data_IF_494085482866
#
_entry.id   IF_494085482866
#
_cell.length_a   1.000
_cell.length_b   1.000
_cell.length_c   1.000
_cell.angle_alpha   90.00
_cell.angle_beta   90.00
_cell.angle_gamma   90.00
#
_symmetry.space_group_name_H-M   'P 1'
#
loop_
_entity.id
_entity.type
_entity.pdbx_description
1 polymer ?
#
# COMPACT_ATOMS: atom_id res chain seq x y z
N UNK A 1 28.84 -22.79 26.59
CA UNK A 1 28.19 -22.33 26.15
C UNK A 1 27.35 -21.22 26.52
N UNK A 2 27.81 -20.07 27.83
CA UNK A 2 27.69 -18.94 27.96
C UNK A 2 27.73 -17.95 27.37
N UNK A 3 28.92 -17.62 26.81
CA UNK A 3 29.12 -16.98 25.59
C UNK A 3 27.86 -16.83 24.96
N UNK A 4 27.90 -18.06 24.37
CA UNK A 4 26.82 -18.35 22.87
C UNK A 4 25.46 -17.82 23.60
N UNK A 5 24.98 -18.09 24.45
CA UNK A 5 23.67 -17.92 25.20
C UNK A 5 23.85 -16.07 25.36
N UNK A 6 24.63 -15.60 26.09
CA UNK A 6 24.85 -14.10 25.70
C UNK A 6 24.83 -13.19 24.65
N UNK A 7 25.50 -13.74 23.65
CA UNK A 7 25.35 -13.19 22.38
C UNK A 7 24.19 -13.47 21.70
N UNK A 8 23.67 -14.38 21.75
CA UNK A 8 22.33 -14.65 21.21
C UNK A 8 21.36 -14.27 21.82
N UNK A 9 21.41 -13.73 23.30
CA UNK A 9 20.36 -12.74 23.90
C UNK A 9 20.72 -11.17 23.88
N UNK A 10 22.06 -10.59 23.69
CA UNK A 10 22.09 -9.34 22.57
C UNK A 10 21.87 -9.26 21.76
N UNK A 11 22.22 -10.01 20.16
CA UNK A 11 21.84 -9.79 19.45
C UNK A 11 20.21 -10.46 19.05
N UNK A 12 19.26 -10.93 20.00
CA UNK A 12 17.91 -10.86 19.99
C UNK A 12 17.19 -9.41 20.19
N UNK A 13 18.18 -9.26 21.01
CA UNK A 13 17.36 -7.62 21.82
C UNK A 13 17.32 -6.57 20.76
N UNK A 14 18.34 -6.54 20.47
CA UNK A 14 18.94 -5.24 19.28
C UNK A 14 18.59 -5.50 17.74
N UNK A 15 18.11 -6.58 17.45
CA UNK A 15 17.08 -7.00 16.15
C UNK A 15 16.15 -6.18 15.75
N UNK A 16 15.31 -5.99 16.35
CA UNK A 16 14.13 -5.03 16.02
C UNK A 16 14.76 -3.64 15.72
N UNK A 17 15.96 -2.95 16.69
CA UNK A 17 16.41 -1.97 16.49
C UNK A 17 17.32 -1.63 15.38
N UNK A 18 17.60 -2.21 15.27
CA UNK A 18 18.85 -2.84 13.76
C UNK A 18 17.57 -2.84 12.88
N UNK A 19 16.62 -3.26 12.73
CA UNK A 19 15.70 -3.77 11.79
C UNK A 19 15.05 -2.60 11.82
N UNK A 20 13.81 -1.66 12.58
CA UNK A 20 13.83 -0.47 12.25
C UNK A 20 14.54 0.88 11.72
N UNK A 21 16.18 0.71 12.37
CA UNK A 21 16.89 1.46 11.54
C UNK A 21 16.96 1.26 10.35
N UNK A 22 17.40 0.35 9.59
CA UNK A 22 17.33 -0.37 8.19
C UNK A 22 16.37 -0.33 7.58
N UNK A 23 15.56 -0.34 7.88
CA UNK A 23 13.89 -0.06 6.89
C UNK A 23 13.55 1.17 7.51
N UNK A 24 14.58 2.29 8.22
CA UNK A 24 13.76 3.43 8.31
C UNK A 24 12.61 4.01 8.59
N UNK A 25 12.33 2.72 9.79
CA UNK A 25 11.11 2.80 10.32
C UNK A 25 10.81 3.14 12.10
N UNK A 26 10.16 4.20 13.10
CA UNK A 26 10.69 4.17 14.51
C UNK A 26 10.26 2.84 15.04
N UNK A 27 10.74 2.42 15.67
CA UNK A 27 10.89 1.31 16.50
C UNK A 27 9.34 0.77 17.17
N UNK A 28 8.83 2.53 17.50
CA UNK A 28 7.46 2.16 18.20
C UNK A 28 6.08 1.68 17.40
N UNK A 29 6.41 1.85 15.52
CA UNK A 29 5.79 1.13 14.69
C UNK A 29 5.66 0.09 14.51
N UNK A 30 6.88 -0.64 15.09
CA UNK A 30 6.96 -2.13 14.73
C UNK A 30 6.02 -2.89 15.84
N UNK A 31 4.89 -3.87 15.16
CA UNK A 31 4.05 -4.44 16.21
C UNK A 31 4.94 -5.69 16.79
N UNK A 32 4.40 -5.73 17.75
CA UNK A 32 4.58 -6.50 19.10
C UNK A 32 5.09 -8.28 18.38
N UNK A 33 4.55 -8.76 17.66
CA UNK A 33 4.57 -9.94 16.72
C UNK A 33 5.84 -9.23 15.72
N UNK A 34 6.28 -8.48 15.20
CA UNK A 34 7.33 -8.14 14.25
C UNK A 34 8.81 -8.11 15.12
N UNK A 35 8.78 -7.02 16.70
CA UNK A 35 9.25 -7.41 17.21
C UNK A 35 10.18 -8.87 17.94
N UNK A 36 8.34 -10.01 18.43
CA UNK A 36 9.42 -11.05 18.76
C UNK A 36 9.97 -12.01 17.72
N UNK A 37 9.22 -11.81 16.59
CA UNK A 37 9.74 -12.35 15.47
C UNK A 37 11.58 -12.17 15.11
N UNK A 38 11.40 -10.81 14.96
CA UNK A 38 13.13 -10.25 14.64
C UNK A 38 14.24 -11.27 16.16
N UNK A 39 13.64 -11.09 17.21
CA UNK A 39 14.39 -11.58 19.04
C UNK A 39 14.60 -13.36 18.68
N UNK A 40 13.14 -14.04 18.62
CA UNK A 40 13.20 -15.12 18.24
C UNK A 40 14.25 -16.00 16.98
N UNK A 41 13.94 -15.17 15.82
CA UNK A 41 15.01 -15.63 14.65
C UNK A 41 16.45 -15.13 14.82
N UNK A 42 16.35 -13.91 15.53
CA UNK A 42 17.97 -13.97 15.36
C UNK A 42 18.73 -14.37 16.84
N UNK A 43 17.56 -14.49 17.33
CA UNK A 43 18.34 -15.31 18.66
C UNK A 43 18.62 -16.95 18.47
N UNK A 44 17.62 -17.73 17.73
CA UNK A 44 18.09 -19.16 17.54
C UNK A 44 18.80 -18.96 16.76
N UNK A 45 19.06 -18.00 15.25
CA UNK A 45 20.68 -18.26 14.40
C UNK A 45 21.39 -18.26 15.14
N UNK A 46 21.79 -17.69 16.24
CA UNK A 46 22.92 -17.26 16.95
C UNK A 46 23.30 -18.52 17.32
N UNK A 47 22.25 -19.19 18.16
CA UNK A 47 22.35 -20.64 18.76
C UNK A 47 22.58 -21.45 17.81
N UNK A 48 21.84 -21.85 16.82
CA UNK A 48 22.16 -22.69 15.88
C UNK A 48 23.77 -22.83 15.37
N UNK A 49 24.22 -21.59 15.07
CA UNK A 49 25.68 -21.44 14.48
C UNK A 49 26.71 -21.46 15.62
N UNK A 50 26.69 -20.61 17.07
CA UNK A 50 27.34 -21.68 17.47
C UNK A 50 27.38 -22.62 18.65
N UNK A 51 26.11 -23.83 18.01
CA UNK A 51 26.16 -24.76 18.60
C UNK A 51 27.16 -25.38 17.42
N UNK A 52 27.03 -25.16 16.26
CA UNK A 52 27.81 -25.89 14.78
C UNK A 52 29.23 -25.52 15.37
N UNK A 53 29.51 -24.32 15.12
CA UNK A 53 30.86 -23.76 15.84
C UNK A 53 31.30 -24.27 16.77
N UNK A 54 30.88 -24.95 18.23
CA UNK A 54 31.36 -25.71 18.81
C UNK A 54 31.54 -27.14 19.17
N UNK A 55 30.93 -27.88 18.03
CA UNK A 55 31.28 -29.17 17.62
C UNK A 55 32.71 -29.17 17.03
N UNK A 56 32.77 -28.18 16.03
CA UNK A 56 33.76 -28.11 15.02
C UNK A 56 35.08 -27.61 15.79
N UNK A 57 35.14 -26.34 16.83
CA UNK A 57 36.42 -26.14 17.21
C UNK A 57 36.50 -27.19 18.39
N UNK A 58 35.35 -28.05 18.96
CA UNK A 58 35.90 -28.88 20.09
C UNK A 58 36.58 -29.96 18.86
N UNK A 59 36.13 -30.70 18.01
CA UNK A 59 36.64 -31.46 16.65
C UNK A 59 38.22 -30.97 16.52
N UNK A 60 38.51 -29.85 16.76
CA UNK A 60 39.90 -28.97 16.36
C UNK A 60 40.75 -28.94 17.46
N UNK A 61 40.76 -29.52 18.34
CA UNK A 61 41.22 -30.05 19.96
C UNK A 61 41.57 -28.44 20.66
N UNK A 62 41.08 -27.29 20.46
CA UNK A 62 41.24 -26.18 20.91
C UNK A 62 40.80 -26.39 22.86
N UNK A 63 41.79 -25.44 23.49
CA UNK A 63 41.19 -25.90 24.67
C UNK A 63 39.89 -25.58 24.97
N UNK A 64 39.28 -26.03 26.15
CA UNK A 64 37.87 -25.32 26.51
C UNK A 64 37.75 -23.97 26.29
N UNK A 65 37.92 -23.32 27.50
CA UNK A 65 38.20 -21.75 27.49
C UNK A 65 37.98 -20.91 26.07
N UNK A 66 38.86 -21.38 25.17
CA UNK A 66 38.99 -21.10 23.71
C UNK A 66 37.72 -21.38 22.92
N UNK A 67 37.34 -22.48 23.38
CA UNK A 67 36.00 -23.04 22.42
C UNK A 67 34.36 -22.06 23.11
N UNK A 68 34.43 -21.52 24.13
CA UNK A 68 33.63 -21.23 24.78
C UNK A 68 33.48 -19.93 24.01
N UNK A 69 34.66 -18.84 24.44
CA UNK A 69 34.79 -17.41 23.63
C UNK A 69 34.75 -17.66 22.22
N UNK A 70 35.24 -18.64 21.17
CA UNK A 70 35.49 -18.72 20.24
C UNK A 70 34.19 -19.28 19.42
N UNK A 71 33.10 -19.87 20.34
CA UNK A 71 31.74 -20.23 19.65
C UNK A 71 30.89 -18.76 19.79
N UNK A 72 31.16 -18.16 21.05
CA UNK A 72 30.32 -17.17 21.50
C UNK A 72 30.64 -15.99 20.13
N UNK A 73 31.80 -15.96 19.60
CA UNK A 73 32.59 -14.98 18.68
C UNK A 73 31.74 -15.06 17.50
N UNK A 74 32.15 -16.36 16.93
CA UNK A 74 31.74 -16.55 15.87
C UNK A 74 30.05 -16.97 15.64
N UNK A 75 29.17 -17.23 16.14
CA UNK A 75 28.00 -17.20 16.80
C UNK A 75 27.46 -15.57 16.49
N UNK A 76 28.10 -14.81 17.16
CA UNK A 76 27.38 -13.37 17.35
C UNK A 76 28.13 -12.73 15.77
N UNK A 77 29.08 -12.86 15.32
CA UNK A 77 29.60 -12.64 14.36
C UNK A 77 28.31 -13.23 13.17
N UNK A 78 28.45 -13.99 12.69
CA UNK A 78 27.84 -14.45 11.45
C UNK A 78 26.04 -14.63 11.85
N UNK A 79 26.10 -14.37 13.14
CA UNK A 79 24.41 -14.17 13.30
C UNK A 79 23.74 -12.63 13.30
N UNK A 80 24.94 -11.44 13.35
CA UNK A 80 25.27 -10.59 12.65
C UNK A 80 24.52 -9.94 11.41
N UNK A 81 25.97 -10.98 10.57
CA UNK A 81 26.05 -10.20 9.59
C UNK A 81 24.93 -10.91 8.87
N UNK A 82 24.49 -12.15 9.34
CA UNK A 82 22.67 -12.53 8.49
C UNK A 82 21.63 -11.77 9.48
N UNK A 83 21.71 -10.61 10.09
CA UNK A 83 20.56 -10.24 10.60
C UNK A 83 20.74 -8.96 9.77
N UNK A 84 21.75 -8.21 9.69
CA UNK A 84 22.16 -7.35 8.39
C UNK A 84 21.53 -7.45 7.14
N UNK A 85 21.94 -8.79 6.41
CA UNK A 85 21.94 -9.38 5.32
C UNK A 85 20.62 -9.65 5.01
N UNK A 86 19.53 -9.94 5.76
CA UNK A 86 18.34 -10.37 5.75
C UNK A 86 17.33 -9.16 6.14
N UNK A 87 17.85 -7.90 6.90
CA UNK A 87 17.34 -6.90 7.29
C UNK A 87 17.23 -5.85 5.92
N UNK A 88 18.11 -6.02 5.22
CA UNK A 88 18.55 -4.95 4.08
C UNK A 88 17.84 -5.60 2.83
N UNK A 89 17.81 -7.63 2.70
CA UNK A 89 16.73 -8.05 1.67
C UNK A 89 15.12 -7.14 1.84
N UNK A 90 14.46 -6.64 1.10
CA UNK A 90 13.52 -5.98 1.17
C UNK A 90 12.94 -5.08 1.87
N UNK A 91 14.15 -3.79 2.10
CA UNK A 91 13.81 -3.21 3.29
C UNK A 91 13.21 -2.21 3.03
N UNK A 92 13.00 -1.81 2.02
CA UNK A 92 12.11 -0.44 1.56
C UNK A 92 10.59 -1.01 1.17
N UNK A 93 10.58 -2.05 0.64
CA UNK A 93 8.96 -2.46 1.02
C UNK A 93 8.64 -3.14 2.10
N UNK A 94 9.36 -3.62 3.03
CA UNK A 94 9.12 -3.78 4.42
C UNK A 94 8.69 -2.68 5.22
N UNK A 95 9.84 -1.30 5.05
CA UNK A 95 9.48 0.39 5.46
C UNK A 95 8.36 0.67 5.19
N UNK A 96 7.87 0.20 3.77
CA UNK A 96 6.80 0.99 3.31
C UNK A 96 5.23 0.67 3.40
N UNK A 97 5.59 -0.89 4.05
CA UNK A 97 4.65 -1.46 4.24
C UNK A 97 3.76 -1.06 6.00
N UNK A 98 4.72 -0.95 6.82
CA UNK A 98 4.58 -0.74 8.39
C UNK A 98 4.15 0.92 8.47
N UNK A 99 5.18 1.11 7.23
CA UNK A 99 4.27 2.84 7.22
C UNK A 99 2.97 3.27 7.06
N UNK A 100 2.58 2.77 5.83
CA UNK A 100 1.02 2.46 5.22
C UNK A 100 0.12 2.17 6.06
N UNK A 101 0.62 0.85 6.90
CA UNK A 101 -0.35 0.63 7.92
C UNK A 101 -0.71 1.31 9.18
N UNK A 102 0.39 2.13 9.65
CA UNK A 102 0.53 3.64 10.42
C UNK A 102 -0.12 4.88 9.74
N UNK A 103 -0.22 4.59 8.65
CA UNK A 103 -1.26 5.81 7.78
C UNK A 103 -2.42 6.34 8.77
N UNK A 104 -3.21 5.05 8.21
CA UNK A 104 -4.35 4.75 8.79
C UNK A 104 -4.71 5.31 10.61
N UNK A 105 -4.03 4.98 11.12
CA UNK A 105 -3.88 5.78 12.84
C UNK A 105 -3.62 7.11 12.40
N UNK A 106 -4.57 7.92 13.18
CA UNK A 106 -4.89 9.25 12.99
C UNK A 106 -3.82 10.09 13.81
N UNK A 107 -3.52 9.86 15.11
CA UNK A 107 -2.89 10.08 16.29
C UNK A 107 -0.77 9.93 15.93
N UNK A 108 -0.38 8.71 14.75
CA UNK A 108 0.88 8.41 14.60
C UNK A 108 0.80 9.06 12.92
N UNK A 109 0.10 9.05 11.90
CA UNK A 109 -0.60 9.45 10.35
C UNK A 109 0.90 10.35 10.59
N UNK A 110 1.01 11.93 10.69
CA UNK A 110 2.32 13.14 10.80
C UNK A 110 3.87 11.99 10.91
N UNK A 111 3.76 11.46 12.53
CA UNK A 111 5.28 10.81 12.09
C UNK A 111 5.33 9.93 11.17
N UNK A 112 4.43 9.01 10.55
CA UNK A 112 4.57 7.88 9.79
C UNK A 112 4.76 8.69 8.32
N UNK A 113 3.94 9.76 8.27
CA UNK A 113 4.27 10.56 6.61
C UNK A 113 5.71 11.16 6.85
N UNK A 114 6.54 11.75 7.62
CA UNK A 114 8.04 12.58 7.83
C UNK A 114 8.63 11.26 7.28
N UNK A 115 7.99 9.45 8.50
CA UNK A 115 8.91 8.50 7.92
C UNK A 115 9.03 7.72 6.58
N UNK A 116 8.23 8.26 5.94
CA UNK A 116 7.64 7.66 4.37
C UNK A 116 8.60 8.62 3.43
N UNK A 117 8.29 10.19 4.05
CA UNK A 117 9.01 10.96 3.16
C UNK A 117 10.56 10.57 2.87
N UNK A 118 11.09 10.24 4.18
CA UNK A 118 12.92 9.96 4.11
C UNK A 118 12.97 8.67 3.97
N UNK A 119 12.09 8.27 3.55
CA UNK A 119 12.02 6.42 2.86
C UNK A 119 12.51 6.89 1.65
N UNK A 120 11.01 7.48 0.84
CA UNK A 120 10.85 7.58 -0.44
C UNK A 120 12.29 8.51 -0.89
N UNK A 121 12.21 10.18 -0.03
CA UNK A 121 13.85 10.55 -0.83
C UNK A 121 14.81 9.94 -0.71
N UNK A 122 15.28 8.78 -0.12
CA UNK A 122 16.58 8.23 0.20
C UNK A 122 15.97 7.29 -0.98
N UNK A 123 15.21 6.62 -0.95
CA UNK A 123 15.62 5.86 -2.22
C UNK A 123 15.35 6.62 -3.90
N UNK A 124 14.25 7.93 -3.89
CA UNK A 124 14.87 8.29 -5.08
C UNK A 124 16.05 8.54 -5.37
N UNK A 125 17.21 8.67 -4.76
CA UNK A 125 18.71 9.01 -4.51
C UNK A 125 19.40 7.79 -5.07
N UNK A 126 19.14 6.87 -4.69
CA UNK A 126 20.04 5.62 -4.76
C UNK A 126 20.01 4.97 -5.65
N UNK A 127 18.17 4.81 -6.35
CA UNK A 127 17.34 4.21 -7.69
C UNK A 127 15.69 4.39 -8.04
N UNK A 128 16.41 4.77 -8.81
CA UNK A 128 14.70 5.92 -9.39
C UNK A 128 13.60 4.54 -9.44
N UNK A 129 14.09 4.17 -10.55
CA UNK A 129 12.78 2.82 -10.65
C UNK A 129 12.35 1.87 -9.35
N UNK A 130 12.97 2.09 -8.52
CA UNK A 130 12.93 1.75 -7.17
C UNK A 130 11.43 2.57 -6.28
N UNK A 131 12.02 4.03 -6.32
CA UNK A 131 11.33 5.18 -6.17
C UNK A 131 9.89 5.08 -6.68
N UNK A 132 9.71 5.12 -7.65
CA UNK A 132 8.33 4.53 -9.08
C UNK A 132 7.89 3.56 -8.42
N UNK A 133 8.30 2.31 -8.12
CA UNK A 133 7.51 1.02 -7.78
C UNK A 133 6.78 1.34 -6.31
N UNK A 134 7.43 2.05 -5.34
CA UNK A 134 7.39 2.12 -4.23
C UNK A 134 6.34 3.66 -3.72
N UNK A 135 6.19 4.38 -5.06
CA UNK A 135 5.01 5.65 -4.82
C UNK A 135 3.77 5.08 -6.11
N UNK A 136 4.04 3.81 -6.40
CA UNK A 136 2.88 3.30 -7.02
C UNK A 136 2.14 2.51 -6.50
N UNK A 137 2.99 1.61 -5.13
CA UNK A 137 2.82 0.96 -4.35
C UNK A 137 1.84 1.40 -2.63
N UNK A 138 2.66 3.13 -2.54
CA UNK A 138 2.25 3.32 -1.40
C UNK A 138 0.89 4.42 -2.03
N UNK A 139 0.15 4.77 -3.15
CA UNK A 139 -0.98 5.50 -3.58
C UNK A 139 -1.86 4.55 -2.90
N UNK A 140 -2.15 3.75 -3.05
CA UNK A 140 -3.94 2.37 -2.41
C UNK A 140 -3.97 3.07 -1.10
N UNK A 141 -2.68 3.52 -0.17
CA UNK A 141 -2.88 3.22 1.71
C UNK A 141 -2.97 4.94 1.21
N UNK A 142 -2.19 5.59 0.94
CA UNK A 142 -2.43 7.56 0.87
C UNK A 142 -4.28 7.64 0.45
N UNK A 143 -4.36 7.09 -0.25
CA UNK A 143 -5.74 7.45 -0.74
C UNK A 143 -7.08 6.61 0.26
N UNK A 144 -6.36 5.32 0.40
CA UNK A 144 -6.87 5.05 1.96
C UNK A 144 -7.39 5.70 3.33
N UNK A 145 -6.30 6.18 3.36
CA UNK A 145 -6.18 7.36 4.56
C UNK A 145 -6.61 8.72 4.33
N UNK A 146 -7.12 9.23 3.27
CA UNK A 146 -7.98 10.60 2.74
C UNK A 146 -6.23 11.02 2.17
N UNK A 147 -5.21 10.99 2.29
CA UNK A 147 -4.15 11.39 1.83
C UNK A 147 -3.89 11.90 -0.07
N UNK A 148 -5.10 12.12 -0.14
CA UNK A 148 -5.29 12.26 -1.37
C UNK A 148 -4.30 13.33 -2.61
N UNK A 149 -3.88 14.19 -1.62
CA UNK A 149 -3.00 15.89 -2.29
C UNK A 149 -1.80 14.82 -2.08
N UNK A 150 -1.18 14.26 -1.32
CA UNK A 150 0.25 13.61 -1.18
C UNK A 150 0.44 12.46 -1.76
N UNK A 151 -0.64 11.78 -2.44
CA UNK A 151 -0.93 10.75 -3.47
C UNK A 151 -0.62 11.53 -4.98
N UNK A 152 -1.84 11.96 -4.94
CA UNK A 152 -1.46 13.23 -6.60
C UNK A 152 -0.09 13.78 -7.02
N UNK A 153 0.26 14.60 -5.17
CA UNK A 153 1.55 15.39 -5.91
C UNK A 153 2.52 14.27 -6.36
N UNK A 154 2.77 13.28 -5.40
CA UNK A 154 3.65 11.72 -5.62
C UNK A 154 3.80 11.39 -7.29
N UNK A 155 2.70 10.78 -7.56
CA UNK A 155 2.29 10.47 -8.94
C UNK A 155 2.21 11.29 -9.77
N UNK A 156 2.12 12.89 -9.73
CA UNK A 156 2.47 13.83 -10.89
C UNK A 156 4.41 14.47 -10.59
N UNK A 157 4.99 14.19 -9.94
CA UNK A 157 6.47 13.97 -9.43
C UNK A 157 7.02 12.78 -10.05
N UNK A 158 6.78 11.64 -10.69
CA UNK A 158 7.08 10.71 -10.97
C UNK A 158 7.84 11.09 -12.93
N UNK A 159 8.87 10.81 -12.80
CA UNK A 159 9.65 11.04 -14.39
C UNK A 159 9.10 10.23 -15.55
N UNK A 160 8.65 11.29 -16.27
CA UNK A 160 7.87 10.18 -17.96
C UNK A 160 9.37 10.14 -18.69
N UNK A 161 10.29 9.90 -18.34
CA UNK A 161 11.34 9.40 -19.00
C UNK A 161 11.87 7.81 -18.55
N UNK A 162 11.82 8.23 -17.36
CA UNK A 162 12.11 6.91 -16.58
C UNK A 162 10.90 5.69 -16.17
N UNK A 163 9.78 6.26 -16.85
CA UNK A 163 8.87 5.15 -16.13
C UNK A 163 8.69 4.20 -17.69
N UNK A 164 8.79 2.64 -16.98
CA UNK A 164 8.45 1.67 -18.00
C UNK A 164 7.09 1.64 -18.66
N UNK A 165 6.41 1.24 -19.68
CA UNK A 165 5.14 1.30 -20.21
C UNK A 165 3.75 0.88 -19.32
N UNK A 166 4.18 -0.12 -18.48
CA UNK A 166 3.19 -0.88 -17.37
C UNK A 166 2.99 -0.11 -16.28
N UNK A 167 4.07 0.75 -15.53
CA UNK A 167 4.23 1.85 -14.60
C UNK A 167 3.66 3.24 -15.00
N UNK A 168 3.86 3.63 -16.42
CA UNK A 168 2.93 4.68 -17.24
C UNK A 168 1.89 4.16 -16.76
N UNK A 169 1.05 3.14 -16.82
CA UNK A 169 0.34 3.10 -17.26
C UNK A 169 -1.08 2.91 -15.74
N UNK A 170 -0.22 2.25 -14.96
CA UNK A 170 -0.66 2.09 -13.33
C UNK A 170 -0.42 3.64 -12.95
N UNK A 171 0.53 4.56 -13.10
CA UNK A 171 0.58 6.06 -12.82
C UNK A 171 -0.64 6.51 -13.51
N UNK A 172 -1.04 6.81 -14.39
CA UNK A 172 -2.05 7.45 -15.44
C UNK A 172 -3.19 7.30 -14.73
N UNK A 173 -3.49 5.80 -14.39
CA UNK A 173 -4.89 5.09 -14.04
C UNK A 173 -5.03 6.01 -12.78
N UNK A 174 -4.34 5.37 -11.40
CA UNK A 174 -4.17 6.26 -9.95
C UNK A 174 -3.94 7.63 -10.35
N UNK A 175 -3.84 8.29 -10.97
CA UNK A 175 -3.81 9.48 -11.01
C UNK A 175 -5.13 10.34 -11.42
N UNK A 176 -5.74 9.48 -12.69
CA UNK A 176 -7.21 10.02 -13.13
C UNK A 176 -7.86 9.46 -11.97
N UNK A 177 -7.91 8.41 -11.22
CA UNK A 177 -9.01 8.46 -9.94
C UNK A 177 -8.57 9.90 -8.96
N UNK A 178 -7.41 9.82 -8.59
CA UNK A 178 -7.19 11.10 -7.75
C UNK A 178 -7.47 12.52 -8.52
N UNK A 179 -7.49 12.42 -9.62
CA UNK A 179 -7.98 14.07 -10.15
C UNK A 179 -9.66 14.16 -10.34
N UNK A 180 -10.31 13.05 -10.31
CA UNK A 180 -12.07 12.95 -10.07
C UNK A 180 -11.85 13.23 -8.57
N UNK A 181 -10.97 12.63 -7.67
CA UNK A 181 -11.58 13.02 -6.67
C UNK A 181 -11.35 14.58 -6.34
N UNK A 182 -10.50 15.39 -6.55
CA UNK A 182 -10.88 16.70 -6.78
C UNK A 182 -11.79 17.49 -7.93
N UNK A 183 -12.76 16.53 -8.51
CA UNK A 183 -13.56 17.30 -9.49
C UNK A 183 -12.91 18.11 -10.49
N UNK A 184 -12.07 17.31 -10.88
CA UNK A 184 -10.92 17.54 -12.10
C UNK A 184 -11.31 16.64 -13.28
N UNK A 185 -12.10 16.81 -13.67
CA UNK A 185 -12.55 16.11 -15.05
C UNK A 185 -11.85 15.70 -16.09
N UNK A 186 -11.47 16.92 -16.71
CA UNK A 186 -10.80 17.16 -17.69
C UNK A 186 -9.13 16.56 -17.09
N UNK A 187 -8.97 16.84 -15.98
CA UNK A 187 -7.03 16.24 -15.40
C UNK A 187 -7.37 14.90 -15.59
N UNK A 188 -8.52 14.45 -15.05
CA UNK A 188 -8.78 13.28 -14.98
C UNK A 188 -9.03 12.24 -16.42
N UNK A 189 -9.33 12.61 -17.37
CA UNK A 189 -9.18 12.56 -18.98
C UNK A 189 -7.84 12.38 -19.49
N UNK A 190 -7.34 13.71 -19.18
CA UNK A 190 -6.00 13.81 -20.05
C UNK A 190 -5.04 12.82 -19.46
N UNK A 191 -5.70 11.90 -17.70
CA UNK A 191 -4.72 11.25 -17.53
C UNK A 191 -5.09 9.86 -18.34
N UNK A 192 -5.87 9.73 -18.60
CA UNK A 192 -6.64 8.36 -19.53
C UNK A 192 -5.79 8.24 -20.81
N UNK A 193 -6.26 9.24 -21.20
CA UNK A 193 -5.63 9.35 -22.83
C UNK A 193 -3.82 9.60 -22.88
N UNK A 194 -3.76 9.92 -21.91
CA UNK A 194 -1.98 8.71 -21.90
C UNK A 194 -1.54 7.26 -21.86
N UNK A 195 -2.50 6.92 -21.57
CA UNK A 195 -2.21 5.23 -21.33
C UNK A 195 -2.78 4.53 -22.63
N UNK A 196 -0.93 4.06 -22.77
CA UNK A 196 -1.05 3.26 -24.54
C UNK A 196 -2.33 1.96 -24.16
N UNK A 197 -3.11 2.04 -25.03
CA UNK A 197 -3.60 0.75 -24.97
C UNK A 197 -3.01 -0.73 -26.60
N UNK A 198 -3.38 -1.24 -26.28
CA UNK A 198 -4.10 -2.34 -25.59
C UNK A 198 -3.03 -2.59 -23.84
N UNK A 199 -3.63 -2.45 -22.97
CA UNK A 199 -3.01 -3.08 -22.05
C UNK A 199 -3.53 -4.55 -20.91
N UNK A 200 -2.95 -4.54 -20.11
CA UNK A 200 -3.33 -5.83 -19.33
C UNK A 200 -4.64 -5.99 -18.78
N UNK A 201 -5.27 -7.07 -19.29
CA UNK A 201 -7.27 -7.45 -19.17
C UNK A 201 -7.04 -6.88 -17.53
N UNK A 202 -6.51 -7.11 -17.03
CA UNK A 202 -6.60 -6.86 -15.27
C UNK A 202 -6.65 -5.77 -14.73
N UNK A 203 -6.31 -4.62 -15.49
CA UNK A 203 -6.32 -3.69 -15.41
C UNK A 203 -7.45 -2.58 -16.52
N UNK A 204 -7.64 -3.37 -18.11
CA UNK A 204 -8.46 -2.62 -18.86
C UNK A 204 -9.95 -2.63 -18.15
N UNK A 205 -10.22 -3.84 -17.11
CA UNK A 205 -11.34 -3.65 -16.93
C UNK A 205 -11.79 -2.29 -15.92
N UNK A 206 -10.57 -1.87 -14.72
CA UNK A 206 -10.90 -0.89 -14.02
C UNK A 206 -10.81 0.69 -15.43
N UNK A 207 -9.95 0.76 -15.82
CA UNK A 207 -10.05 1.52 -17.11
C UNK A 207 -11.53 1.93 -17.79
N UNK A 208 -12.11 1.06 -18.16
CA UNK A 208 -13.78 0.74 -18.45
C UNK A 208 -14.72 1.32 -17.53
N UNK A 209 -14.55 1.19 -16.09
CA UNK A 209 -15.17 1.69 -14.90
C UNK A 209 -15.11 3.29 -15.07
N UNK A 210 -13.79 3.82 -15.28
CA UNK A 210 -13.40 4.62 -14.99
C UNK A 210 -14.06 5.87 -16.08
N UNK A 211 -13.61 5.60 -17.15
CA UNK A 211 -14.19 6.21 -18.49
C UNK A 211 -16.03 6.35 -18.54
N UNK A 212 -16.40 5.44 -17.76
CA UNK A 212 -17.93 4.96 -18.40
C UNK A 212 -18.13 6.50 -17.17
N UNK A 213 -17.77 6.31 -15.79
CA UNK A 213 -17.43 7.44 -15.00
C UNK A 213 -17.60 8.92 -15.57
N UNK A 214 -16.36 9.03 -15.84
CA UNK A 214 -16.41 10.40 -16.99
C UNK A 214 -17.51 10.59 -17.57
N UNK A 215 -18.17 9.91 -18.61
CA UNK A 215 -18.84 9.89 -19.43
C UNK A 215 -20.69 10.43 -18.60
N UNK A 216 -20.52 9.66 -17.59
CA UNK A 216 -21.76 9.62 -16.69
C UNK A 216 -21.47 11.32 -15.81
N UNK A 217 -20.62 12.22 -15.56
CA UNK A 217 -20.37 13.25 -15.30
C UNK A 217 -20.34 13.75 -16.00
N UNK A 218 -20.01 13.94 -17.54
CA UNK A 218 -19.89 14.73 -18.14
C UNK A 218 -22.06 14.79 -19.01
N UNK A 219 -22.83 14.26 -18.78
CA UNK A 219 -24.14 13.52 -18.83
C UNK A 219 -24.21 12.67 -19.60
N UNK A 220 -22.98 12.19 -20.80
CA UNK A 220 -23.27 11.13 -21.30
C UNK A 220 -23.38 9.95 -21.30
N UNK A 221 -25.10 9.99 -20.64
CA UNK A 221 -25.37 8.43 -19.96
C UNK A 221 -25.60 7.43 -21.10
N UNK A 222 -25.86 7.68 -22.02
CA UNK A 222 -26.45 6.30 -22.95
C UNK A 222 -24.70 5.77 -23.34
N UNK A 223 -23.68 6.54 -23.42
CA UNK A 223 -22.51 6.34 -23.86
C UNK A 223 -21.67 5.62 -22.64
N UNK A 224 -21.83 6.55 -21.55
CA UNK A 224 -21.32 5.21 -20.39
C UNK A 224 -21.94 4.28 -20.28
N UNK A 225 -23.57 3.73 -20.56
CA UNK A 225 -24.35 2.78 -20.30
C UNK A 225 -23.50 1.64 -21.17
N UNK A 226 -23.32 2.03 -22.58
CA UNK A 226 -23.02 1.71 -23.27
C UNK A 226 -21.37 0.72 -23.11
N UNK A 227 -20.52 1.87 -22.83
CA UNK A 227 -18.96 1.33 -22.54
C UNK A 227 -18.87 0.66 -21.41
N UNK A 228 -19.67 0.57 -20.07
CA UNK A 228 -19.23 0.06 -19.11
C UNK A 228 -19.99 -1.54 -19.71
N UNK A 229 -20.72 -1.52 -20.38
CA UNK A 229 -21.40 -2.93 -20.54
C UNK A 229 -21.95 -3.93 -19.17
N UNK A 230 -21.93 -5.22 -19.71
CA UNK A 230 -22.02 -6.27 -18.75
C UNK A 230 -21.20 -7.23 -18.58
N UNK A 231 -20.12 -6.71 -18.02
CA UNK A 231 -18.88 -6.97 -17.38
C UNK A 231 -19.58 -8.08 -16.65
N UNK A 232 -18.84 -9.43 -16.05
CA UNK A 232 -19.25 -10.11 -15.03
C UNK A 232 -18.09 -9.65 -13.88
N UNK A 233 -18.84 -9.23 -12.88
CA UNK A 233 -18.08 -8.65 -11.71
C UNK A 233 -18.28 -9.53 -10.48
N UNK A 234 -18.81 -10.46 -10.54
CA UNK A 234 -18.70 -11.47 -9.19
C UNK A 234 -17.92 -11.69 -8.91
N UNK A 235 -16.91 -11.87 -9.29
CA UNK A 235 -15.63 -12.70 -8.76
C UNK A 235 -14.32 -11.40 -8.19
N UNK A 236 -15.22 -9.93 -8.55
CA UNK A 236 -14.10 -9.39 -7.88
C UNK A 236 -15.44 -8.09 -6.87
N UNK A 237 -15.26 -8.19 -5.96
CA UNK A 237 -16.34 -6.99 -5.14
C UNK A 237 -15.71 -5.71 -4.69
N UNK A 238 -14.70 -5.30 -5.87
CA UNK A 238 -14.10 -4.05 -5.63
C UNK A 238 -14.70 -3.40 -6.65
N UNK A 239 -14.62 -4.14 -8.16
CA UNK A 239 -15.04 -3.62 -9.25
C UNK A 239 -16.39 -3.57 -9.70
N UNK A 240 -17.19 -4.92 -8.46
CA UNK A 240 -18.88 -4.64 -8.29
C UNK A 240 -18.45 -3.22 -7.81
N UNK A 241 -18.50 -2.73 -6.92
CA UNK A 241 -18.69 -1.58 -6.05
C UNK A 241 -18.55 -0.54 -6.90
N UNK A 242 -17.30 -0.79 -7.77
CA UNK A 242 -17.35 0.24 -8.92
C UNK A 242 -18.17 0.50 -9.61
N UNK A 243 -18.89 -0.67 -9.87
CA UNK A 243 -19.80 -0.58 -11.44
C UNK A 243 -21.12 0.19 -10.39
N UNK A 244 -21.17 0.10 -9.46
CA UNK A 244 -22.46 0.43 -9.09
C UNK A 244 -22.68 1.62 -8.51
N UNK A 245 -21.35 2.24 -8.40
CA UNK A 245 -21.32 3.99 -8.48
C UNK A 245 -21.52 4.20 -9.58
N UNK A 246 -20.78 3.80 -10.81
CA UNK A 246 -21.16 4.42 -12.25
C UNK A 246 -22.50 4.15 -12.49
N UNK A 247 -23.20 3.17 -12.41
CA UNK A 247 -24.90 3.41 -12.66
C UNK A 247 -25.53 4.30 -12.11
N UNK A 248 -25.17 4.37 -10.21
CA UNK A 248 -25.73 4.88 -10.11
C UNK A 248 -25.81 6.76 -10.79
N UNK A 249 -24.75 6.89 -11.22
CA UNK A 249 -24.84 8.16 -11.80
C UNK A 249 -25.24 7.79 -13.00
N UNK A 250 -25.25 7.29 -13.87
CA UNK A 250 -25.97 6.79 -15.16
C UNK A 250 -27.22 6.94 -14.90
N UNK A 251 -27.87 6.42 -13.76
CA UNK A 251 -29.31 6.22 -13.75
C UNK A 251 -30.07 8.02 -13.18
N UNK A 252 -28.85 8.38 -12.29
CA UNK A 252 -29.32 9.93 -11.79
C UNK A 252 -28.93 10.85 -13.02
N UNK A 253 -28.66 10.59 -14.09
CA UNK A 253 -28.26 11.55 -15.38
C UNK A 253 -29.36 11.15 -16.18
N UNK A 254 -29.99 9.92 -16.26
CA UNK A 254 -31.49 9.74 -16.91
C UNK A 254 -32.63 10.07 -15.77
N UNK A 255 -32.68 10.93 -14.77
CA UNK A 255 -34.10 11.77 -14.24
C UNK A 255 -34.41 9.94 -13.23
N UNK A 256 -33.70 8.88 -13.27
CA UNK A 256 -34.21 7.51 -12.69
C UNK A 256 -34.07 7.38 -11.29
N UNK A 257 -34.34 8.37 -10.69
CA UNK A 257 -33.94 8.64 -9.20
C UNK A 257 -34.30 7.01 -8.24
N UNK A 258 -35.09 6.58 -8.33
CA UNK A 258 -35.57 5.06 -7.47
C UNK A 258 -34.26 4.00 -8.07
N UNK A 259 -34.26 4.21 -9.42
CA UNK A 259 -33.22 3.01 -9.49
C UNK A 259 -31.71 3.14 -9.46
N UNK A 260 -31.24 4.85 -9.65
CA UNK A 260 -30.06 5.37 -8.79
C UNK A 260 -29.91 4.98 -7.25
N UNK A 261 -31.33 5.18 -6.40
CA UNK A 261 -31.00 4.89 -5.15
C UNK A 261 -30.74 3.39 -4.60
N UNK A 262 -31.79 2.60 -5.54
CA UNK A 262 -31.27 0.98 -5.60
C UNK A 262 -30.28 0.80 -5.63
N UNK A 263 -29.08 1.42 -6.92
CA UNK A 263 -28.03 1.13 -6.52
C UNK A 263 -27.02 1.16 -5.93
N UNK A 264 -27.42 2.72 -4.97
CA UNK A 264 -26.90 3.29 -3.93
C UNK A 264 -26.71 2.40 -2.66
N UNK A 265 -28.17 2.25 -2.45
CA UNK A 265 -28.02 1.40 -1.26
C UNK A 265 -27.49 0.34 -1.10
N UNK A 266 -27.46 -0.58 -2.69
CA UNK A 266 -26.60 -2.45 -2.84
C UNK A 266 -25.30 -1.90 -2.58
N UNK A 267 -24.57 -0.44 -3.29
CA UNK A 267 -23.61 0.15 -2.86
C UNK A 267 -22.81 -0.40 -1.05
N UNK A 268 -23.70 0.37 -0.37
CA UNK A 268 -24.13 1.10 0.72
C UNK A 268 -23.60 -0.81 2.11
N UNK A 269 -24.71 -1.55 1.26
CA UNK A 269 -24.74 -3.03 1.62
C UNK A 269 -22.98 -3.28 1.33
N UNK A 270 -22.17 -3.35 0.21
CA UNK A 270 -21.13 -4.41 0.06
C UNK A 270 -19.71 -3.62 -0.21
N UNK A 271 -19.98 -2.31 0.55
CA UNK A 271 -18.57 -1.14 0.71
C UNK A 271 -18.89 -0.12 2.21
N UNK A 272 -19.84 -0.67 2.66
CA UNK A 272 -20.32 0.52 3.89
C UNK A 272 -20.38 2.49 3.30
N UNK A 273 -20.60 3.22 4.24
CA UNK A 273 -20.30 3.87 4.11
C UNK A 273 -19.45 4.69 3.17
N UNK A 274 -18.18 4.21 3.62
CA UNK A 274 -16.85 4.79 2.68
C UNK A 274 -17.34 4.16 0.72
N UNK A 275 -18.49 3.61 0.63
CA UNK A 275 -19.07 3.41 -0.61
C UNK A 275 -19.36 4.56 -1.36
N UNK A 276 -20.24 4.96 -0.07
CA UNK A 276 -21.10 6.22 -0.54
C UNK A 276 -20.43 7.34 -0.45
N UNK A 277 -19.37 7.72 0.04
CA UNK A 277 -18.34 8.93 0.09
C UNK A 277 -17.76 8.89 -1.27
N UNK A 278 -17.73 7.96 -1.76
CA UNK A 278 -17.12 7.81 -2.61
C UNK A 278 -17.83 7.89 -4.24
N UNK A 279 -19.35 8.50 -4.06
CA UNK A 279 -20.38 8.75 -4.84
C UNK A 279 -20.31 10.15 -4.81
N UNK A 280 -19.94 10.95 -3.43
CA UNK A 280 -20.37 12.37 -3.46
C UNK A 280 -18.92 12.58 -3.90
N UNK A 281 -17.73 12.54 -4.39
CA UNK A 281 -16.94 12.85 -4.98
C UNK A 281 -16.16 11.60 -6.28
N UNK A 282 -16.24 12.25 -7.57
CA UNK A 282 -16.35 13.97 -7.97
C UNK A 282 -17.91 14.25 -7.63
N UNK A 283 -18.33 15.18 -7.78
CA UNK A 283 -19.42 15.76 -7.89
C UNK A 283 -20.41 15.41 -9.52
N UNK A 284 -21.23 14.88 -9.32
CA UNK A 284 -21.63 14.54 -10.27
C UNK A 284 -23.49 13.80 -10.53
N UNK A 285 -24.38 13.39 -11.22
CA UNK A 285 -25.98 13.39 -11.24
C UNK A 285 -26.27 12.64 -9.59
N UNK A 286 -25.54 11.32 -9.22
CA UNK A 286 -26.38 10.79 -7.94
C UNK A 286 -25.50 11.56 -6.68
N UNK A 287 -24.49 12.56 -6.94
CA UNK A 287 -24.01 12.90 -5.53
C UNK A 287 -24.98 13.22 -4.50
N UNK A 288 -26.23 14.19 -4.76
CA UNK A 288 -27.37 14.65 -3.81
C UNK A 288 -27.94 13.39 -3.39
N UNK A 289 -27.96 12.59 -4.01
CA UNK A 289 -28.70 11.47 -3.26
C UNK A 289 -27.86 10.49 -2.32
N UNK A 290 -26.67 10.38 -2.84
CA UNK A 290 -25.62 9.96 -1.92
C UNK A 290 -25.59 10.71 -0.84
N UNK A 291 -25.45 11.97 -0.74
CA UNK A 291 -25.35 13.09 0.28
C UNK A 291 -26.81 12.60 1.50
N UNK A 292 -27.73 12.50 0.54
CA UNK A 292 -28.91 12.56 1.30
C UNK A 292 -28.83 11.13 2.55
N UNK A 293 -27.96 9.87 1.42
CA UNK A 293 -28.24 8.46 2.49
C UNK A 293 -27.68 8.68 3.22
N UNK A 294 -25.94 9.30 3.35
CA UNK A 294 -25.24 9.82 4.18
C UNK A 294 -25.86 10.46 5.66
N UNK A 295 -26.77 11.77 5.29
CA UNK A 295 -27.51 11.98 6.74
C UNK A 295 -28.44 11.27 7.11
N UNK A 296 -28.90 10.58 6.48
CA UNK A 296 -30.40 9.79 7.42
C UNK A 296 -29.55 8.69 7.98
N UNK A 297 -28.17 8.14 7.52
CA UNK A 297 -27.32 7.42 8.75
C UNK A 297 -27.02 8.02 10.08
N UNK A 298 -26.61 9.51 9.69
CA UNK A 298 -26.06 10.13 11.38
C UNK A 298 -27.40 10.66 11.91
N UNK A 299 -28.31 10.37 11.43
CA UNK A 299 -29.88 10.58 12.57
C UNK A 299 -30.16 9.62 12.98
N UNK A 300 -30.54 8.07 12.71
CA UNK A 300 -30.30 7.32 13.13
C UNK A 300 -29.56 6.35 13.94
N UNK A 301 -28.22 6.89 14.60
CA UNK A 301 -27.36 6.25 14.96
C UNK A 301 -27.56 7.06 16.20
#
# INVERSE_FOLDING_TARGET
MTWTVVAAVVLGALSPVVRGLVWGVPVGFLSVATVLRSFIGSALTVLVIGGVAFFALRAAALPPEWVDMGTGLLGGVLGLLLLLSSARRMRDVRGLSILCQRLQEEDVRPQAMRALDRLLDRVRRENPQRYIALVLMATGPLTQAGMWNEARSRLRGLDDEVLTGPQSVLRNQALATCELQFDDIDAAQRAIDRISRPTESSIEVWLVALEALLMALRGDSERALGHLGTQDTEDNPSLRASHRLVRAHILASRSDEEAAVAELEMLRREAGRAGLERVVRPRGPASPLAEQLLQSENQSG
#
